data_IF_352814983696
#
_entry.id   IF_352814983696
#
_cell.length_a   1.000
_cell.length_b   1.000
_cell.length_c   1.000
_cell.angle_alpha   90.00
_cell.angle_beta   90.00
_cell.angle_gamma   90.00
#
_symmetry.space_group_name_H-M   'P 1'
#
loop_
_entity.id
_entity.type
_entity.pdbx_description
1 polymer ?
#
# COMPACT_ATOMS: atom_id res chain seq x y z
N UNK A 1 -22.93 16.30 7.98
CA UNK A 1 -23.77 14.59 7.61
C UNK A 1 -22.22 13.85 7.52
N UNK A 2 -21.15 14.05 6.94
CA UNK A 2 -20.19 13.07 7.53
C UNK A 2 -19.85 12.33 8.86
N UNK A 3 -19.67 13.29 9.96
CA UNK A 3 -19.60 13.05 11.47
C UNK A 3 -21.06 12.22 11.67
N UNK A 4 -22.01 12.69 11.54
CA UNK A 4 -23.06 11.49 11.99
C UNK A 4 -23.20 10.45 11.03
N UNK A 5 -22.72 10.21 10.13
CA UNK A 5 -22.84 9.08 9.57
C UNK A 5 -21.34 8.38 10.01
N UNK A 6 -20.25 8.68 10.12
CA UNK A 6 -19.24 8.08 10.74
C UNK A 6 -19.47 7.55 12.36
N UNK A 7 -20.32 8.23 13.36
CA UNK A 7 -20.71 7.85 14.50
C UNK A 7 -21.28 6.59 14.39
N UNK A 8 -22.19 5.90 13.43
CA UNK A 8 -22.66 4.75 13.66
C UNK A 8 -22.07 3.68 13.30
N UNK A 9 -20.60 3.90 12.89
CA UNK A 9 -19.33 2.73 12.41
C UNK A 9 -18.69 2.78 13.36
N UNK A 10 -17.82 1.66 13.38
CA UNK A 10 -16.73 1.34 14.48
C UNK A 10 -15.55 1.57 13.89
N UNK A 11 -15.12 1.66 12.70
CA UNK A 11 -14.30 1.94 11.40
C UNK A 11 -14.65 2.85 10.52
N UNK A 12 -15.24 4.15 10.46
CA UNK A 12 -15.54 4.69 9.08
C UNK A 12 -14.27 5.15 8.54
N UNK A 13 -14.30 5.03 7.62
CA UNK A 13 -12.97 5.12 6.76
C UNK A 13 -13.81 6.11 5.43
N UNK A 14 -13.04 6.85 4.83
CA UNK A 14 -13.49 8.24 4.17
C UNK A 14 -12.90 7.49 2.49
N UNK A 15 -13.39 7.77 1.30
CA UNK A 15 -12.93 7.84 0.40
C UNK A 15 -12.40 9.28 -0.50
N UNK A 16 -11.54 9.47 -0.21
CA UNK A 16 -10.35 10.63 -0.80
C UNK A 16 -10.29 10.42 -2.46
N UNK A 17 -11.62 10.77 -3.57
CA UNK A 17 -11.00 10.93 -4.87
C UNK A 17 -10.58 11.70 -5.63
N UNK A 18 -9.48 11.95 -5.55
CA UNK A 18 -8.70 12.69 -6.42
C UNK A 18 -7.76 13.71 -6.21
N UNK A 19 -7.03 14.81 -6.55
CA UNK A 19 -6.40 15.60 -6.30
C UNK A 19 -7.15 16.95 -5.87
N UNK A 20 -8.10 17.19 -6.44
CA UNK A 20 -9.13 18.45 -6.14
C UNK A 20 -9.99 18.06 -4.98
N UNK A 21 -9.94 17.15 -4.40
CA UNK A 21 -10.77 16.91 -2.61
C UNK A 21 -9.85 17.05 -2.09
N UNK A 22 -8.10 17.22 -2.23
CA UNK A 22 -7.11 17.39 -1.06
C UNK A 22 -7.58 18.65 -0.08
N UNK A 23 -8.06 19.07 -1.00
CA UNK A 23 -8.40 20.98 -0.06
C UNK A 23 -9.33 20.57 1.04
N UNK A 24 -9.97 19.42 1.20
CA UNK A 24 -10.50 18.60 2.33
C UNK A 24 -10.01 17.78 2.99
N UNK A 25 -8.45 17.79 3.01
CA UNK A 25 -8.28 16.82 3.98
C UNK A 25 -8.06 16.93 5.32
N UNK A 26 -7.72 18.46 5.79
CA UNK A 26 -7.55 18.71 7.07
C UNK A 26 -8.75 18.80 7.96
N UNK A 27 -10.00 19.07 7.31
CA UNK A 27 -11.06 18.99 7.77
C UNK A 27 -11.96 17.53 8.25
N UNK A 28 -11.60 16.61 6.99
CA UNK A 28 -11.84 15.31 7.41
C UNK A 28 -10.85 14.65 8.43
N UNK A 29 -9.40 14.59 8.65
CA UNK A 29 -8.40 14.73 9.62
C UNK A 29 -9.07 15.18 11.05
N UNK A 30 -9.44 16.07 10.66
CA UNK A 30 -10.12 16.50 12.08
C UNK A 30 -11.12 15.46 12.76
N UNK A 31 -12.23 15.18 11.88
CA UNK A 31 -12.71 14.69 12.31
C UNK A 31 -12.81 12.86 13.56
N UNK A 32 -13.03 12.80 14.66
CA UNK A 32 -12.38 12.09 15.46
C UNK A 32 -13.71 10.59 14.92
N UNK A 33 -14.58 10.37 14.70
CA UNK A 33 -14.79 9.23 13.81
C UNK A 33 -14.97 8.70 12.47
N UNK A 34 -14.12 9.41 12.26
CA UNK A 34 -13.18 9.07 11.21
C UNK A 34 -11.89 8.45 11.66
N UNK A 35 -12.26 7.02 11.68
CA UNK A 35 -10.72 6.25 11.76
C UNK A 35 -10.01 6.42 10.61
N UNK A 36 -9.96 6.50 9.21
CA UNK A 36 -8.96 6.26 8.03
C UNK A 36 -9.65 7.01 6.55
N UNK A 37 -8.70 7.12 5.94
CA UNK A 37 -8.89 7.80 4.47
C UNK A 37 -8.44 6.14 3.42
N UNK A 38 -9.16 6.62 2.67
CA UNK A 38 -8.62 5.87 1.50
C UNK A 38 -8.33 7.04 0.11
N UNK A 39 -7.00 6.74 -0.15
CA UNK A 39 -6.72 7.31 -0.67
C UNK A 39 -6.86 7.31 -2.45
N UNK A 40 -7.31 7.99 -3.21
CA UNK A 40 -7.48 7.87 -4.80
C UNK A 40 -6.68 8.83 -5.65
N UNK A 41 -5.28 8.52 -6.34
CA UNK A 41 -5.46 9.67 -7.38
C UNK A 41 -5.94 9.94 -7.85
N UNK A 42 -7.35 9.30 -8.52
CA UNK A 42 -7.46 9.21 -9.86
C UNK A 42 -7.32 9.27 -11.15
N UNK A 43 -8.39 9.31 -12.00
CA UNK A 43 -7.81 9.16 -13.51
C UNK A 43 -6.66 9.95 -13.84
N UNK A 44 -5.88 9.12 -14.77
CA UNK A 44 -5.13 9.94 -15.15
C UNK A 44 -3.71 10.47 -14.39
N UNK A 45 -3.89 10.42 -12.95
CA UNK A 45 -2.95 10.83 -12.55
C UNK A 45 -1.79 10.01 -11.92
N UNK A 46 -0.86 10.21 -11.16
CA UNK A 46 0.61 9.52 -11.05
C UNK A 46 -0.55 8.49 -10.03
N UNK A 47 0.78 6.98 -10.28
CA UNK A 47 -0.01 6.20 -9.56
C UNK A 47 -0.20 6.29 -8.01
N UNK A 48 -0.77 5.44 -7.10
CA UNK A 48 -0.91 6.11 -5.90
C UNK A 48 0.29 5.65 -4.87
N UNK A 49 1.16 4.58 -5.45
CA UNK A 49 2.52 4.47 -4.85
C UNK A 49 3.28 5.36 -5.18
N UNK A 50 3.36 6.14 -5.86
CA UNK A 50 4.07 7.49 -6.07
C UNK A 50 4.66 8.27 -5.29
N UNK A 51 6.02 8.51 -4.93
CA UNK A 51 6.28 9.62 -4.29
C UNK A 51 5.81 10.51 -4.14
N UNK A 52 5.13 11.64 -5.03
CA UNK A 52 4.17 13.02 -4.60
C UNK A 52 3.21 12.97 -3.93
N UNK A 53 3.10 11.19 -3.65
CA UNK A 53 1.62 11.55 -2.73
C UNK A 53 2.49 11.18 -1.29
N UNK A 54 3.58 10.75 -0.72
CA UNK A 54 3.88 10.83 0.17
C UNK A 54 3.63 11.68 1.68
N UNK A 55 3.34 13.32 0.92
CA UNK A 55 2.89 14.21 1.57
C UNK A 55 1.80 14.17 2.44
N UNK A 56 0.68 13.25 1.35
CA UNK A 56 -0.58 13.01 1.61
C UNK A 56 -0.45 12.02 2.68
N UNK A 57 0.77 11.11 2.56
CA UNK A 57 0.32 10.17 3.33
C UNK A 57 0.82 10.00 4.64
N UNK A 58 2.04 10.88 4.97
CA UNK A 58 2.40 11.37 6.33
C UNK A 58 1.63 12.22 7.37
N UNK A 59 0.55 13.00 6.27
CA UNK A 59 -0.46 13.62 6.83
C UNK A 59 -1.48 13.12 7.78
N UNK A 60 -1.79 11.77 6.58
CA UNK A 60 -3.00 10.98 7.51
C UNK A 60 -2.06 10.04 8.33
N UNK A 61 -1.29 9.59 8.61
CA UNK A 61 -0.34 8.96 9.55
C UNK A 61 -0.49 9.92 10.97
N UNK A 62 0.46 10.90 10.47
CA UNK A 62 0.71 12.05 11.67
C UNK A 62 -0.98 12.14 12.41
N UNK A 63 -2.09 12.27 11.76
CA UNK A 63 -3.01 12.38 12.60
C UNK A 63 -4.07 11.10 13.17
N UNK A 64 -2.93 10.02 12.96
CA UNK A 64 -3.49 8.74 13.87
C UNK A 64 -4.54 8.00 13.03
N UNK A 65 -4.77 8.67 11.76
CA UNK A 65 -5.83 7.83 11.06
C UNK A 65 -4.92 6.76 10.12
N UNK A 66 -5.87 6.15 10.24
CA UNK A 66 -5.61 4.49 8.88
C UNK A 66 -5.50 5.27 7.46
N UNK A 67 -4.27 4.43 6.75
CA UNK A 67 -4.20 4.91 5.14
C UNK A 67 -4.75 3.36 4.80
N UNK A 68 -5.66 3.60 3.75
CA UNK A 68 -5.70 2.82 2.63
C UNK A 68 -5.27 3.62 1.17
N UNK A 69 -4.35 2.60 0.91
CA UNK A 69 -3.51 2.67 -0.73
C UNK A 69 -3.85 1.78 -1.16
N UNK A 70 -5.19 1.80 -1.87
CA UNK A 70 -5.74 0.72 -2.89
C UNK A 70 -5.10 1.24 -4.54
N UNK A 71 -4.94 -0.09 -5.06
CA UNK A 71 -3.74 0.17 -6.55
C UNK A 71 -3.46 -1.05 -6.74
N UNK A 72 -3.90 -2.09 -7.34
CA UNK A 72 -3.49 -3.53 -7.08
C UNK A 72 -3.30 -3.64 -8.90
N UNK A 73 -3.45 -2.79 -9.47
CA UNK A 73 -3.18 -3.08 -11.34
C UNK A 73 -2.34 -1.89 -11.62
N UNK A 74 -2.00 -0.48 -11.15
CA UNK A 74 -0.29 -0.08 -11.67
C UNK A 74 0.58 -0.14 -10.62
N UNK A 75 0.35 -0.62 -9.47
CA UNK A 75 1.60 -1.31 -8.62
C UNK A 75 2.34 -2.23 -9.23
N UNK A 76 3.42 -1.68 -9.63
CA UNK A 76 4.53 -2.63 -9.81
C UNK A 76 5.12 -2.96 -8.83
N UNK A 77 5.22 -4.33 -8.58
CA UNK A 77 5.74 -5.13 -7.59
C UNK A 77 6.74 -4.99 -6.91
N UNK A 78 7.31 -3.75 -7.02
CA UNK A 78 8.53 -3.38 -6.87
C UNK A 78 8.59 -1.86 -5.75
N UNK A 79 7.36 -2.00 -6.00
CA UNK A 79 6.83 -0.62 -5.35
C UNK A 79 6.27 -0.46 -3.78
N UNK A 80 5.81 -1.69 -3.71
CA UNK A 80 5.70 -2.06 -2.47
C UNK A 80 6.39 -2.37 -1.33
N UNK A 81 7.22 -2.56 -1.33
CA UNK A 81 8.51 -2.66 -0.69
C UNK A 81 9.04 -1.37 -0.18
N UNK A 82 8.65 -0.33 -1.33
CA UNK A 82 9.47 0.85 -0.93
C UNK A 82 8.17 1.85 0.16
N UNK A 83 7.06 1.61 0.38
CA UNK A 83 6.13 2.26 0.82
C UNK A 83 6.48 2.01 2.24
N UNK A 84 6.66 0.68 2.63
CA UNK A 84 6.71 0.14 3.88
C UNK A 84 7.55 0.55 4.40
N UNK A 85 9.18 1.11 3.67
CA UNK A 85 10.00 1.62 4.31
C UNK A 85 10.06 3.02 4.63
N UNK A 86 9.09 3.38 4.00
CA UNK A 86 9.14 5.32 4.19
C UNK A 86 7.58 5.58 5.09
N UNK A 87 6.80 4.45 5.22
CA UNK A 87 5.85 4.99 6.38
C UNK A 87 5.88 4.25 6.98
N UNK A 88 5.25 4.37 8.28
CA UNK A 88 4.91 3.12 9.50
C UNK A 88 3.69 2.18 8.90
N UNK A 89 4.43 0.90 8.71
CA UNK A 89 3.57 -0.14 8.38
C UNK A 89 2.11 -0.30 9.17
N UNK A 90 2.11 0.48 10.63
CA UNK A 90 1.26 0.09 10.90
C UNK A 90 -0.26 1.33 10.50
N UNK A 91 -0.95 0.37 10.61
CA UNK A 91 -2.39 1.32 10.23
C UNK A 91 -2.23 1.68 8.63
N UNK A 92 -1.50 1.03 7.83
CA UNK A 92 -1.85 0.77 6.37
C UNK A 92 -2.49 -0.63 5.99
N UNK A 93 -3.39 -0.29 5.07
CA UNK A 93 -4.28 -1.08 4.63
C UNK A 93 -4.08 -1.29 3.33
N UNK A 94 -3.53 -2.16 2.52
CA UNK A 94 -2.61 -1.86 0.84
C UNK A 94 -3.71 -3.41 0.46
N UNK A 95 -4.06 -3.45 -0.95
CA UNK A 95 -4.52 -4.65 -1.97
C UNK A 95 -3.27 -4.46 -3.12
N UNK A 96 -2.74 -5.68 -2.90
CA UNK A 96 -1.41 -6.02 -3.60
C UNK A 96 -1.49 -7.04 -4.39
N UNK A 97 -1.16 -7.42 -5.53
CA UNK A 97 -1.22 -8.81 -6.69
C UNK A 97 0.41 -9.32 -6.98
N UNK A 98 0.44 -10.16 -6.72
CA UNK A 98 1.70 -10.30 -7.55
C UNK A 98 1.62 -11.52 -8.57
N UNK A 99 2.26 -11.63 -10.20
CA UNK A 99 1.94 -12.27 -10.92
C UNK A 99 3.18 -13.80 -11.43
N UNK A 100 2.66 -14.17 -10.02
CA UNK A 100 3.80 -15.42 -9.51
C UNK A 100 4.68 -15.31 -8.31
N UNK A 101 4.60 -16.61 -7.55
CA UNK A 101 5.53 -16.56 -6.61
C UNK A 101 6.64 -16.25 -6.75
N UNK A 102 7.49 -16.16 -7.69
CA UNK A 102 9.14 -15.43 -7.70
C UNK A 102 9.24 -14.05 -6.95
N UNK A 103 7.62 -13.73 -7.97
CA UNK A 103 8.22 -11.71 -7.34
C UNK A 103 7.11 -11.79 -6.25
N UNK A 104 6.38 -12.37 -5.85
CA UNK A 104 5.34 -12.54 -3.97
C UNK A 104 6.78 -12.38 -2.69
N UNK A 105 7.58 -14.13 -3.61
CA UNK A 105 8.45 -14.04 -2.54
C UNK A 105 10.32 -13.13 -2.28
N UNK A 106 10.00 -12.21 -3.70
CA UNK A 106 11.04 -11.52 -3.64
C UNK A 106 10.64 -10.01 -3.31
N UNK A 107 9.46 -9.31 -3.83
CA UNK A 107 9.12 -7.82 -3.44
C UNK A 107 8.03 -8.12 -2.08
N UNK A 108 7.30 -8.84 -1.55
CA UNK A 108 6.42 -8.92 -0.52
C UNK A 108 7.36 -7.94 1.09
N UNK A 109 7.10 -7.95 1.74
CA UNK A 109 7.62 -7.23 2.69
C UNK A 109 7.97 -8.29 3.65
N UNK A 110 9.48 -7.90 4.51
CA UNK A 110 10.60 -9.35 5.16
C UNK A 110 8.87 -9.67 6.24
N UNK A 111 8.25 -9.01 7.03
CA UNK A 111 7.40 -9.25 7.97
C UNK A 111 6.32 -9.80 7.71
N UNK A 112 6.22 -10.60 6.14
CA UNK A 112 4.96 -11.30 5.97
C UNK A 112 5.93 -12.42 4.89
N UNK A 113 7.12 -12.48 5.23
CA UNK A 113 8.19 -13.72 4.69
C UNK A 113 8.48 -13.42 3.52
N UNK A 114 8.55 -11.54 3.06
CA UNK A 114 9.17 -11.72 1.32
C UNK A 114 10.63 -11.47 1.62
N UNK A 115 11.31 -10.85 0.82
CA UNK A 115 12.88 -10.06 0.84
C UNK A 115 12.76 -8.65 1.01
N UNK A 116 11.53 -8.05 0.84
CA UNK A 116 11.27 -6.60 1.02
C UNK A 116 12.16 -6.07 -0.37
N UNK A 117 12.09 -6.77 -1.68
CA UNK A 117 12.71 -6.05 -2.33
C UNK A 117 14.19 -5.60 -2.57
N UNK A 118 14.80 -6.23 -1.33
CA UNK A 118 15.71 -6.33 -1.30
C UNK A 118 17.34 -6.96 -2.01
N UNK A 119 18.26 -6.17 -2.85
CA UNK A 119 18.91 -7.17 -3.36
C UNK A 119 18.92 -7.34 -4.67
N UNK A 120 19.93 -8.56 -5.89
CA UNK A 120 19.82 -8.45 -6.88
C UNK A 120 18.74 -9.14 -7.12
N UNK A 121 17.39 -8.55 -7.68
CA UNK A 121 16.59 -9.50 -8.61
C UNK A 121 16.74 -10.74 -9.41
N UNK A 122 17.91 -10.42 -10.14
CA UNK A 122 18.29 -11.48 -11.17
C UNK A 122 19.17 -12.85 -11.13
N UNK A 123 20.15 -12.38 -9.55
CA UNK A 123 20.43 -13.58 -8.92
C UNK A 123 19.86 -14.15 -8.00
N UNK A 124 18.78 -13.65 -7.29
CA UNK A 124 17.85 -14.20 -6.61
C UNK A 124 16.44 -15.01 -7.67
N UNK A 125 16.17 -14.57 -8.75
CA UNK A 125 15.48 -15.48 -9.99
C UNK A 125 16.16 -16.37 -10.31
N UNK A 126 17.57 -16.31 -10.38
CA UNK A 126 18.35 -17.87 -10.41
C UNK A 126 18.04 -18.91 -9.81
N UNK A 127 18.45 -18.48 -8.41
CA UNK A 127 18.35 -19.09 -7.44
C UNK A 127 17.22 -20.15 -6.91
N UNK A 128 16.13 -19.37 -7.56
CA UNK A 128 14.81 -19.72 -7.04
C UNK A 128 14.36 -21.08 -8.34
N UNK A 129 14.30 -20.30 -9.44
CA UNK A 129 14.80 -21.30 -10.72
C UNK A 129 15.55 -22.73 -10.87
N UNK A 130 16.86 -22.76 -9.76
CA UNK A 130 17.22 -24.17 -9.67
C UNK A 130 17.10 -24.41 -8.23
N UNK A 131 16.26 -24.05 -7.37
CA UNK A 131 15.51 -24.44 -6.13
C UNK A 131 14.40 -25.27 -6.73
N UNK A 132 13.61 -24.40 -7.28
CA UNK A 132 12.46 -25.30 -8.11
C UNK A 132 12.55 -26.49 -8.98
N UNK A 133 13.73 -26.28 -10.16
CA UNK A 133 14.43 -27.34 -10.56
C UNK A 133 14.49 -28.54 -9.71
N UNK A 134 15.16 -28.38 -8.68
CA UNK A 134 15.36 -29.45 -7.73
C UNK A 134 14.23 -30.31 -7.34
N UNK A 135 13.29 -29.64 -6.89
CA UNK A 135 12.06 -29.71 -6.06
C UNK A 135 11.28 -30.85 -7.28
N UNK A 136 10.97 -30.63 -8.51
CA UNK A 136 10.81 -31.23 -9.87
C UNK A 136 11.13 -32.47 -9.85
N UNK A 137 12.37 -32.55 -9.52
CA UNK A 137 13.01 -33.63 -9.73
C UNK A 137 13.31 -34.71 -8.70
N UNK A 138 12.78 -34.74 -7.55
CA UNK A 138 12.37 -35.03 -6.49
C UNK A 138 10.84 -35.26 -6.60
N UNK A 139 10.28 -35.31 -7.23
CA UNK A 139 9.00 -35.81 -7.39
C UNK A 139 8.96 -36.55 -8.19
#
# INVERSE_FOLDING_TARGET
YIIKQSDHMDYAIYHLDGPKQLIHLDDLLSIPSLTGIQWVPGAGALPSIDEKWMPVYNKIQAAGKLLIVDNPLETSSHHIARLYKKLDPTGIISIIAFVGQLDAEYYLPEFLGGKGGIGDYKAFKKEFRKKNRKQKEMQ
#
